data_IF_813044232997
#
_entry.id   IF_813044232997
#
_cell.length_a   1.000
_cell.length_b   1.000
_cell.length_c   1.000
_cell.angle_alpha   90.00
_cell.angle_beta   90.00
_cell.angle_gamma   90.00
#
_symmetry.space_group_name_H-M   'P 1'
#
loop_
_entity.id
_entity.type
_entity.pdbx_description
1 polymer ?
#
# COMPACT_ATOMS: atom_id res chain seq x y z
N UNK A 1 12.29 -9.39 31.29
CA UNK A 1 12.21 -8.17 30.91
C UNK A 1 10.46 -8.17 30.30
N UNK A 2 10.00 -7.36 30.55
CA UNK A 2 8.57 -7.33 31.08
C UNK A 2 8.13 -6.82 29.40
N UNK A 3 7.09 -7.45 29.21
CA UNK A 3 6.21 -7.33 27.87
C UNK A 3 5.70 -5.83 27.33
N UNK A 4 5.86 -5.25 26.41
CA UNK A 4 5.36 -3.76 26.22
C UNK A 4 4.07 -3.99 25.48
N UNK A 5 2.96 -3.66 26.03
CA UNK A 5 1.44 -3.84 25.21
C UNK A 5 1.54 -2.77 24.37
N UNK A 6 1.03 -2.98 23.12
CA UNK A 6 0.79 -1.56 22.23
C UNK A 6 -0.45 -1.79 21.64
N UNK A 7 -1.21 -0.48 21.21
CA UNK A 7 -2.79 -0.55 20.34
C UNK A 7 -2.75 -2.22 19.54
N UNK A 8 -3.80 -2.48 19.49
CA UNK A 8 -4.34 -3.28 18.38
C UNK A 8 -3.69 -3.06 17.26
N UNK A 9 -3.79 -4.10 16.18
CA UNK A 9 -3.34 -4.23 15.24
C UNK A 9 -1.87 -3.88 14.06
N UNK A 10 -0.46 -4.51 15.51
CA UNK A 10 0.16 -4.57 14.79
C UNK A 10 0.63 -6.54 15.50
N UNK A 11 -0.05 -7.13 15.89
CA UNK A 11 -0.07 -8.64 15.75
C UNK A 11 0.32 -9.18 14.73
N UNK A 12 0.84 -10.62 14.92
CA UNK A 12 2.04 -10.81 13.98
C UNK A 12 0.98 -11.44 12.82
N UNK A 13 -0.56 -11.52 13.33
CA UNK A 13 -1.41 -11.85 12.20
C UNK A 13 -1.35 -10.21 10.66
N UNK A 14 -1.79 -8.80 11.73
CA UNK A 14 -1.83 -7.75 11.16
C UNK A 14 -0.90 -8.05 10.08
N UNK A 15 1.01 -7.66 10.73
CA UNK A 15 2.09 -7.77 10.51
C UNK A 15 1.96 -8.16 8.81
N UNK A 16 1.44 -9.48 8.76
CA UNK A 16 1.39 -10.90 8.01
C UNK A 16 0.60 -9.93 6.95
N UNK A 17 -0.43 -10.17 7.54
CA UNK A 17 -1.40 -9.24 6.50
C UNK A 17 -0.84 -7.99 6.02
N UNK A 18 -0.06 -7.12 6.31
CA UNK A 18 0.53 -5.75 5.77
C UNK A 18 1.53 -6.12 4.77
N UNK A 19 2.27 -7.68 4.92
CA UNK A 19 3.37 -7.76 4.28
C UNK A 19 2.85 -8.45 3.18
N UNK A 20 2.05 -9.54 3.02
CA UNK A 20 0.94 -10.20 1.78
C UNK A 20 0.54 -8.69 1.09
N UNK A 21 0.30 -7.42 1.34
CA UNK A 21 -0.95 -7.04 0.59
C UNK A 21 0.16 -5.78 0.05
N UNK A 22 1.33 -5.74 0.53
CA UNK A 22 2.84 -5.53 -0.29
C UNK A 22 2.90 -6.46 -1.24
N UNK A 23 3.14 -7.62 -1.31
CA UNK A 23 3.34 -8.90 -2.17
C UNK A 23 2.88 -8.71 -3.26
N UNK A 24 0.78 -8.74 -2.68
CA UNK A 24 0.48 -8.68 -4.19
C UNK A 24 0.14 -7.68 -4.12
N UNK A 25 0.67 -6.40 -4.36
CA UNK A 25 0.19 -5.30 -5.34
C UNK A 25 0.50 -5.19 -6.51
N UNK A 26 1.39 -5.82 -6.98
CA UNK A 26 1.30 -5.89 -8.32
C UNK A 26 0.29 -6.89 -8.91
N UNK A 27 -0.19 -7.37 -8.48
CA UNK A 27 -1.47 -8.73 -8.81
C UNK A 27 -2.72 -7.44 -8.99
N UNK A 28 -3.04 -6.96 -7.85
CA UNK A 28 -3.51 -5.87 -7.54
C UNK A 28 -3.56 -4.96 -8.46
N UNK A 29 -2.20 -4.32 -9.34
CA UNK A 29 -2.29 -3.74 -10.19
C UNK A 29 -2.67 -3.48 -11.74
N UNK A 30 -2.34 -4.83 -11.80
CA UNK A 30 -2.34 -5.92 -13.08
C UNK A 30 -3.73 -6.02 -12.98
N UNK A 31 -4.67 -6.85 -11.93
CA UNK A 31 -5.55 -6.92 -12.19
C UNK A 31 -7.30 -5.86 -12.24
N UNK A 32 -6.51 -4.28 -11.74
CA UNK A 32 -7.01 -3.19 -11.88
C UNK A 32 -7.37 -2.57 -13.87
N UNK A 33 -6.58 -3.35 -14.26
CA UNK A 33 -6.50 -2.69 -15.66
C UNK A 33 -7.38 -3.14 -16.65
N UNK A 34 -7.91 -1.96 -17.13
CA UNK A 34 -9.21 -2.40 -18.46
C UNK A 34 -10.51 -2.57 -17.40
N UNK A 35 -10.36 -3.86 -16.02
CA UNK A 35 -11.58 -3.44 -15.30
C UNK A 35 -12.51 -2.46 -14.79
N UNK A 36 -13.81 -2.59 -14.77
CA UNK A 36 -14.56 -2.03 -14.81
C UNK A 36 -15.35 -2.00 -13.27
N UNK A 37 -14.80 -3.68 -12.32
CA UNK A 37 -15.17 -3.70 -11.18
C UNK A 37 -14.50 -2.82 -10.06
N UNK A 38 -15.35 -2.28 -8.79
CA UNK A 38 -14.23 -1.87 -8.01
C UNK A 38 -13.81 -2.84 -7.22
N UNK A 39 -12.94 -3.48 -8.16
CA UNK A 39 -12.10 -4.51 -7.24
C UNK A 39 -10.71 -4.00 -6.52
N UNK A 40 -10.36 -2.67 -6.67
CA UNK A 40 -9.06 -1.56 -6.37
C UNK A 40 -9.54 -0.98 -4.99
N UNK A 41 -11.17 -0.68 -4.73
CA UNK A 41 -11.83 -0.31 -3.46
C UNK A 41 -11.09 -1.22 -2.42
N UNK A 42 -11.26 -2.31 -2.22
CA UNK A 42 -10.82 -2.94 -0.92
C UNK A 42 -9.67 -2.98 -0.54
N UNK A 43 -8.65 -3.02 -1.47
CA UNK A 43 -7.35 -2.36 -1.35
C UNK A 43 -6.87 -1.29 -0.86
N UNK A 44 -7.75 -0.31 -1.62
CA UNK A 44 -7.56 1.17 -1.13
C UNK A 44 -8.05 1.18 0.16
N UNK A 45 -9.68 0.53 0.41
CA UNK A 45 -10.68 0.77 1.78
C UNK A 45 -8.82 0.03 3.04
N UNK A 46 -8.68 -0.77 2.86
CA UNK A 46 -7.46 -1.63 3.56
C UNK A 46 -6.24 -0.71 4.09
N UNK A 47 -6.05 -0.36 2.86
CA UNK A 47 -4.77 0.91 3.35
C UNK A 47 -5.31 2.12 4.21
N UNK A 48 -6.40 2.66 3.34
CA UNK A 48 -7.18 3.73 4.37
C UNK A 48 -6.90 3.34 5.81
N UNK A 49 -7.70 2.57 6.36
CA UNK A 49 -7.76 1.87 7.47
C UNK A 49 -6.99 1.78 8.26
N UNK A 50 -5.92 1.12 7.93
CA UNK A 50 -4.32 0.61 8.69
C UNK A 50 -3.67 2.38 8.76
N UNK A 51 -3.74 2.50 8.10
CA UNK A 51 -3.21 4.27 7.60
C UNK A 51 -3.29 5.05 8.66
N UNK A 52 -5.13 4.89 9.13
CA UNK A 52 -5.29 5.90 10.00
C UNK A 52 -5.20 5.34 11.16
N UNK A 53 -5.31 3.93 11.76
CA UNK A 53 -4.89 3.27 13.03
C UNK A 53 -3.76 3.73 13.52
N UNK A 54 -2.74 3.72 12.12
CA UNK A 54 -1.50 4.04 12.75
C UNK A 54 -1.39 5.76 12.70
N UNK A 55 -1.80 6.37 12.20
CA UNK A 55 -1.70 7.98 12.52
C UNK A 55 -2.76 8.32 13.68
N UNK A 56 -3.19 7.97 14.38
CA UNK A 56 -4.07 7.83 15.60
C UNK A 56 -3.47 7.22 16.52
N UNK A 57 -2.92 6.22 16.46
CA UNK A 57 -2.07 5.20 16.99
C UNK A 57 -0.63 6.45 17.77
N UNK A 58 0.05 7.07 16.01
CA UNK A 58 1.56 7.76 16.66
C UNK A 58 0.81 9.06 17.42
N UNK A 59 -0.22 9.46 17.51
CA UNK A 59 -0.77 10.77 17.80
C UNK A 59 -1.10 10.71 19.30
N UNK A 60 -1.56 9.43 19.60
CA UNK A 60 -1.62 8.79 21.08
C UNK A 60 -0.19 8.38 21.54
N UNK A 61 0.64 8.63 21.13
CA UNK A 61 2.26 8.23 21.91
C UNK A 61 1.89 6.67 22.41
N UNK A 62 0.97 5.56 21.08
CA UNK A 62 1.22 4.56 21.76
C UNK A 62 1.73 3.13 20.70
N UNK A 63 2.88 3.64 20.36
CA UNK A 63 3.54 3.04 19.50
C UNK A 63 5.01 2.41 20.15
N UNK A 64 5.27 2.86 21.15
CA UNK A 64 6.88 2.87 22.22
C UNK A 64 7.62 2.43 21.00
N UNK A 65 8.85 1.22 20.44
CA UNK A 65 9.51 0.95 19.78
C UNK A 65 9.28 0.91 18.47
N UNK A 66 7.72 0.33 18.39
CA UNK A 66 7.29 0.72 16.92
C UNK A 66 7.43 2.16 16.04
N UNK A 67 7.33 3.11 17.05
CA UNK A 67 7.59 4.81 16.39
C UNK A 67 8.98 4.48 15.26
N UNK A 68 9.41 3.72 15.69
CA UNK A 68 10.70 3.19 14.49
C UNK A 68 10.67 2.96 13.42
N UNK A 69 9.21 2.19 12.92
CA UNK A 69 8.48 1.93 11.83
C UNK A 69 7.91 2.93 10.68
N UNK A 70 7.31 3.63 11.31
CA UNK A 70 6.24 4.76 10.55
C UNK A 70 7.43 5.25 9.14
N UNK A 71 8.50 6.21 9.73
CA UNK A 71 9.45 6.00 8.80
C UNK A 71 10.03 5.08 7.63
N UNK A 72 10.37 4.17 8.34
CA UNK A 72 10.60 2.79 7.32
C UNK A 72 9.61 2.68 6.25
N UNK A 73 8.38 2.08 6.70
CA UNK A 73 7.22 1.98 6.09
C UNK A 73 6.65 3.01 4.84
N UNK A 74 7.54 4.36 5.32
CA UNK A 74 6.91 5.04 4.56
C UNK A 74 7.34 4.96 2.73
N UNK A 75 8.79 4.00 3.07
CA UNK A 75 9.38 3.89 1.34
C UNK A 75 8.69 2.96 1.21
N UNK A 76 8.14 1.38 1.91
CA UNK A 76 7.54 0.41 1.43
C UNK A 76 6.10 0.30 0.79
N UNK A 77 5.31 1.82 1.57
CA UNK A 77 3.80 1.67 1.48
C UNK A 77 3.59 2.63 0.45
N UNK A 78 4.38 3.61 -0.24
CA UNK A 78 4.39 4.32 -0.76
C UNK A 78 4.65 3.34 -2.29
N UNK A 79 5.07 1.96 -2.35
CA UNK A 79 5.51 1.28 -3.55
C UNK A 79 3.63 0.23 -3.23
N UNK A 80 3.74 -0.38 -2.30
CA UNK A 80 2.68 -0.57 -2.08
C UNK A 80 1.15 -0.24 -2.32
N UNK A 81 0.97 1.45 -2.20
CA UNK A 81 -0.25 1.98 -2.50
C UNK A 81 -0.85 2.24 -3.71
N UNK A 82 0.38 2.84 -4.77
CA UNK A 82 0.21 2.19 -6.14
C UNK A 82 0.16 0.97 -6.91
N UNK A 83 -0.01 -0.35 -5.66
CA UNK A 83 -0.92 -1.30 -6.68
C UNK A 83 -2.72 -1.23 -6.98
N UNK A 84 -3.10 -0.09 -5.92
CA UNK A 84 -4.33 0.14 -5.78
C UNK A 84 -4.86 1.24 -7.04
N UNK A 85 -4.10 1.84 -7.83
CA UNK A 85 -4.40 3.11 -8.64
C UNK A 85 -5.25 2.79 -10.29
N UNK A 86 -5.37 1.44 -10.40
CA UNK A 86 -5.44 0.92 -12.11
C UNK A 86 -6.95 0.74 -11.91
N UNK A 87 -7.97 0.94 -13.02
CA UNK A 87 -9.19 0.81 -13.13
C UNK A 87 -9.47 1.14 -14.69
N UNK A 88 -10.82 0.54 -15.51
CA UNK A 88 -11.35 0.95 -16.59
C UNK A 88 -12.17 1.89 -16.50
N UNK A 89 -12.85 2.44 -15.61
CA UNK A 89 -13.60 3.55 -15.33
C UNK A 89 -12.76 4.85 -14.81
N UNK A 90 -12.58 6.36 -16.01
CA UNK A 90 -12.09 7.36 -15.40
C UNK A 90 -12.69 8.14 -14.18
N UNK A 91 -13.93 7.57 -13.46
CA UNK A 91 -14.48 8.01 -12.15
C UNK A 91 -13.62 7.10 -11.24
N UNK A 92 -14.09 5.87 -11.28
CA UNK A 92 -13.11 5.03 -10.65
C UNK A 92 -11.43 5.12 -10.15
N UNK A 93 -10.78 5.48 -11.47
CA UNK A 93 -9.56 5.77 -11.36
C UNK A 93 -8.78 7.23 -10.62
N UNK A 94 -9.99 8.24 -11.02
CA UNK A 94 -9.58 9.75 -10.04
C UNK A 94 -9.75 8.98 -8.48
N UNK A 95 -10.95 8.03 -8.06
CA UNK A 95 -10.79 7.58 -6.95
C UNK A 95 -9.95 7.42 -6.49
N UNK A 96 -9.39 6.22 -6.86
CA UNK A 96 -8.42 5.58 -6.74
C UNK A 96 -6.88 6.22 -6.59
N UNK A 97 -6.74 7.17 -7.54
CA UNK A 97 -5.56 7.88 -7.93
C UNK A 97 -5.07 8.63 -6.44
N UNK A 98 -6.76 10.01 -6.54
CA UNK A 98 -6.43 10.32 -5.44
C UNK A 98 -6.74 9.67 -3.72
N UNK A 99 -7.61 8.58 -4.12
CA UNK A 99 -7.64 7.68 -2.34
C UNK A 99 -6.09 7.57 -2.52
N UNK A 100 -5.39 6.44 -3.27
CA UNK A 100 -4.02 6.47 -2.42
C UNK A 100 -2.99 7.49 -2.56
N UNK A 101 -3.35 8.85 -3.48
CA UNK A 101 -2.44 10.33 -3.38
C UNK A 101 -2.67 10.29 -1.39
N UNK A 102 -3.68 10.63 -0.77
CA UNK A 102 -3.86 10.69 0.29
C UNK A 102 -3.72 9.71 1.30
N UNK A 103 -3.48 8.26 1.02
CA UNK A 103 -2.73 7.58 1.97
C UNK A 103 -1.52 7.76 2.13
N UNK A 104 -0.96 7.82 0.92
CA UNK A 104 0.74 8.54 0.65
C UNK A 104 1.09 9.69 1.73
N UNK A 105 0.00 10.64 1.64
CA UNK A 105 0.33 11.90 2.56
C UNK A 105 0.30 11.68 3.72
N UNK A 106 -1.35 10.88 4.10
CA UNK A 106 -0.79 10.42 5.66
C UNK A 106 -0.15 9.76 6.32
N UNK A 107 0.33 8.79 5.29
CA UNK A 107 2.05 8.03 5.69
C UNK A 107 3.16 8.65 5.89
N UNK A 108 3.29 9.57 5.07
CA UNK A 108 4.43 10.66 5.52
C UNK A 108 3.58 11.53 6.55
N UNK A 109 2.81 11.94 6.88
CA UNK A 109 2.39 13.34 8.10
C UNK A 109 2.54 12.37 9.43
N UNK A 110 2.45 10.82 9.48
CA UNK A 110 2.66 10.13 10.46
C UNK A 110 3.96 9.09 10.65
N UNK A 111 4.61 9.43 9.43
CA UNK A 111 6.06 9.08 9.85
C UNK A 111 6.66 10.14 9.93
N UNK A 112 6.36 11.43 9.86
CA UNK A 112 6.96 12.86 10.32
C UNK A 112 6.52 12.85 12.13
N UNK A 113 5.61 12.51 12.12
CA UNK A 113 4.70 12.86 13.90
C UNK A 113 5.74 11.71 14.68
N UNK A 114 6.23 10.48 14.11
CA UNK A 114 6.41 9.87 14.60
C UNK A 114 7.98 10.11 15.27
N UNK A 115 8.55 10.50 13.73
CA UNK A 115 9.85 11.23 14.82
C UNK A 115 9.80 12.11 15.56
N UNK A 116 9.65 13.28 15.06
CA UNK A 116 8.78 14.30 15.92
C UNK A 116 8.79 13.75 17.11
N UNK A 117 7.78 13.53 17.61
CA UNK A 117 6.96 13.02 18.82
C UNK A 117 7.49 12.19 19.47
N UNK A 118 7.61 10.94 18.84
CA UNK A 118 7.36 9.35 19.72
C UNK A 118 8.76 8.86 19.69
N UNK A 119 9.73 9.27 19.10
CA UNK A 119 10.69 8.44 18.85
C UNK A 119 12.01 9.01 20.38
N UNK A 120 11.49 9.81 20.70
CA UNK A 120 12.83 10.99 21.55
C UNK A 120 12.20 10.35 22.97
N UNK A 121 11.14 9.91 22.82
CA UNK A 121 10.84 9.07 23.74
C UNK A 121 11.86 7.54 24.48
N UNK A 122 12.20 7.07 23.14
CA UNK A 122 12.74 5.88 23.18
C UNK A 122 14.58 5.91 23.32
N UNK A 123 15.15 7.35 23.51
CA UNK A 123 16.49 7.56 23.65
C UNK A 123 16.89 6.48 24.62
N UNK A 124 18.15 5.50 24.20
CA UNK A 124 18.79 5.22 25.26
C UNK A 124 17.74 3.24 25.89
N UNK A 125 16.55 3.60 25.37
CA UNK A 125 15.58 2.27 25.40
C UNK A 125 15.69 1.54 24.60
N UNK A 126 14.88 1.96 23.04
CA UNK A 126 14.43 1.04 22.10
C UNK A 126 15.69 0.61 21.26
N UNK A 127 15.33 -0.41 21.22
CA UNK A 127 16.61 -1.66 19.89
C UNK A 127 16.06 -1.99 18.94
N UNK A 128 17.15 -1.48 17.91
CA UNK A 128 17.10 -1.62 16.60
C UNK A 128 18.04 -2.57 15.91
N UNK A 129 17.88 -3.15 14.65
CA UNK A 129 19.08 -3.74 14.23
C UNK A 129 19.34 -2.85 12.92
N UNK A 130 20.59 -2.16 12.84
CA UNK A 130 21.66 -1.57 11.88
C UNK A 130 23.14 -2.43 11.72
N UNK A 131 23.05 -3.23 10.68
CA UNK A 131 24.59 -3.94 10.86
C UNK A 131 24.86 -4.32 12.12
N UNK A 132 23.57 -5.14 13.20
CA UNK A 132 24.29 -5.47 14.36
C UNK A 132 23.32 -4.42 15.17
N UNK A 133 23.06 -4.45 16.20
CA UNK A 133 22.06 -4.09 17.41
C UNK A 133 22.45 -2.94 18.07
N UNK A 134 21.35 -1.96 17.88
CA UNK A 134 21.48 -0.63 18.43
C UNK A 134 20.69 -0.29 19.16
N UNK A 135 21.02 0.58 20.21
CA UNK A 135 20.18 1.48 20.80
C UNK A 135 19.83 2.77 20.18
N UNK A 136 18.68 3.40 20.07
CA UNK A 136 18.18 4.62 19.63
C UNK A 136 18.65 5.71 20.41
N UNK A 137 19.63 6.71 19.76
CA UNK A 137 20.46 7.97 20.78
C UNK A 137 19.96 8.84 19.85
N UNK A 138 20.48 10.23 20.19
CA UNK A 138 20.21 11.70 19.33
C UNK A 138 20.58 11.14 17.79
N UNK A 139 22.10 11.41 17.87
CA UNK A 139 22.65 10.21 16.52
C UNK A 139 22.02 9.67 15.67
N UNK A 140 21.07 8.52 15.92
CA UNK A 140 20.70 7.80 15.38
C UNK A 140 19.46 8.25 15.22
N UNK A 141 18.77 9.08 15.49
CA UNK A 141 17.24 10.07 15.97
C UNK A 141 17.63 11.25 14.19
N UNK A 142 18.68 11.83 14.37
CA UNK A 142 19.51 12.73 13.26
C UNK A 142 19.45 11.73 11.89
N UNK A 143 19.88 10.20 11.86
CA UNK A 143 19.95 9.58 10.68
C UNK A 143 18.68 9.12 10.05
N UNK A 144 18.10 8.82 11.25
CA UNK A 144 16.45 8.78 10.69
C UNK A 144 15.79 10.14 9.97
N UNK A 145 16.42 10.79 10.65
CA UNK A 145 15.45 12.26 9.81
C UNK A 145 16.00 12.21 8.13
N UNK A 146 17.09 12.03 8.05
CA UNK A 146 17.80 12.32 6.78
C UNK A 146 17.16 10.89 5.67
N UNK A 147 16.55 9.70 6.41
CA UNK A 147 16.09 8.87 5.68
C UNK A 147 15.07 9.43 5.65
N UNK A 148 14.15 10.05 6.51
CA UNK A 148 12.31 10.10 6.55
C UNK A 148 12.11 11.40 5.14
N UNK A 149 13.03 12.18 5.26
CA UNK A 149 13.76 13.63 4.06
C UNK A 149 13.30 12.73 3.20
N UNK A 150 14.70 12.00 2.55
CA UNK A 150 14.81 11.51 1.73
C UNK A 150 13.53 10.57 0.95
N UNK A 151 12.74 9.75 1.61
CA UNK A 151 11.26 8.74 1.76
C UNK A 151 10.15 10.14 1.32
N UNK A 152 10.05 10.82 2.08
CA UNK A 152 9.33 12.15 1.12
C UNK A 152 9.70 12.44 -0.01
N UNK A 153 10.72 12.62 -0.32
CA UNK A 153 11.05 12.82 -1.44
C UNK A 153 10.82 12.23 -2.62
N UNK A 154 10.74 10.97 -1.85
CA UNK A 154 9.83 9.43 -3.14
C UNK A 154 8.32 9.67 -3.06
N UNK A 155 7.89 9.75 -1.59
CA UNK A 155 6.96 10.05 -1.43
C UNK A 155 5.64 11.38 -2.39
N UNK A 156 6.66 12.34 -2.91
CA UNK A 156 6.39 13.32 -3.71
C UNK A 156 6.15 12.73 -5.02
N UNK A 157 7.18 12.47 -5.45
CA UNK A 157 6.61 11.65 -6.71
C UNK A 157 6.08 10.28 -6.90
N UNK A 158 5.68 9.43 -6.17
CA UNK A 158 4.80 8.47 -6.46
C UNK A 158 3.39 9.35 -6.14
N UNK A 159 2.71 10.27 -5.41
CA UNK A 159 1.83 10.85 -5.55
C UNK A 159 1.38 11.29 -6.65
N UNK A 160 2.79 12.00 -7.39
CA UNK A 160 2.77 12.54 -9.00
C UNK A 160 1.88 11.28 -9.62
N UNK A 161 3.12 10.15 -9.75
CA UNK A 161 2.57 9.00 -10.60
C UNK A 161 1.35 8.23 -10.48
N UNK A 162 0.86 8.39 -8.77
CA UNK A 162 -0.47 7.75 -8.59
C UNK A 162 -1.69 8.23 -9.65
N UNK A 163 -1.35 10.57 -9.35
CA UNK A 163 -2.83 10.97 -9.96
C UNK A 163 -2.23 10.67 -11.80
N UNK A 164 -0.90 10.80 -12.35
CA UNK A 164 -0.61 10.74 -13.42
C UNK A 164 -1.27 9.04 -14.18
N UNK A 165 -1.27 8.01 -13.61
CA UNK A 165 -1.20 6.64 -14.21
C UNK A 165 -2.91 6.46 -14.00
N UNK A 166 -3.00 7.13 -13.13
CA UNK A 166 -4.98 6.37 -12.69
C UNK A 166 -5.48 7.22 -13.77
N UNK A 167 -5.58 8.21 -14.41
CA UNK A 167 -5.88 8.96 -15.27
C UNK A 167 -5.48 8.35 -16.95
N UNK A 168 -4.20 8.59 -17.20
CA UNK A 168 -3.40 7.43 -18.09
C UNK A 168 -4.11 5.93 -18.98
N UNK A 169 -4.16 5.17 -17.94
CA UNK A 169 -4.81 4.03 -18.03
C UNK A 169 -5.84 3.76 -18.15
N UNK A 170 -6.59 4.56 -17.94
CA UNK A 170 -8.19 4.75 -18.09
C UNK A 170 -8.43 5.27 -19.75
N UNK A 171 -7.82 5.82 -20.21
CA UNK A 171 -7.22 6.16 -21.79
C UNK A 171 -7.09 5.29 -22.28
N UNK A 172 -6.24 4.32 -21.76
CA UNK A 172 -5.61 3.18 -23.09
C UNK A 172 -6.98 2.42 -23.02
N UNK A 173 -6.87 2.17 -24.34
CA UNK A 173 -8.30 0.57 -24.77
C UNK A 173 -6.73 -0.12 -24.66
N UNK A 174 -7.37 -1.36 -23.07
CA UNK A 174 -6.79 -2.70 -23.02
C UNK A 174 -7.92 -3.52 -23.98
N UNK A 175 -7.45 -4.15 -24.68
CA UNK A 175 -8.32 -5.12 -25.83
C UNK A 175 -8.13 -6.00 -24.79
N UNK A 176 -9.93 -6.39 -24.17
CA UNK A 176 -10.00 -6.65 -23.05
C UNK A 176 -10.14 -8.74 -23.80
N UNK A 177 -10.40 -8.61 -25.29
CA UNK A 177 -10.92 -9.38 -26.14
C UNK A 177 -9.57 -10.29 -26.63
N UNK A 178 -8.25 -10.22 -26.09
CA UNK A 178 -7.17 -10.67 -26.30
C UNK A 178 -7.04 -12.26 -25.26
N UNK A 179 -6.98 -11.94 -24.22
CA UNK A 179 -6.77 -12.76 -22.91
C UNK A 179 -7.40 -13.19 -21.82
N UNK A 180 -8.03 -13.68 -21.31
CA UNK A 180 -8.75 -13.85 -20.06
C UNK A 180 -7.74 -13.18 -19.02
N UNK A 181 -8.02 -12.49 -17.96
CA UNK A 181 -7.55 -11.89 -16.91
C UNK A 181 -7.10 -12.66 -15.95
N UNK A 182 -7.24 -13.90 -15.20
CA UNK A 182 -6.76 -14.68 -14.87
C UNK A 182 -5.57 -15.25 -15.34
N UNK A 183 -5.00 -14.94 -16.63
CA UNK A 183 -3.78 -15.13 -17.44
C UNK A 183 -2.46 -14.31 -17.17
N UNK A 184 -3.20 -12.75 -17.13
CA UNK A 184 -2.26 -11.98 -17.02
C UNK A 184 -2.27 -11.93 -15.05
N UNK A 185 -3.33 -11.88 -14.48
CA UNK A 185 -3.22 -11.82 -12.89
C UNK A 185 -2.57 -12.52 -12.06
N UNK A 186 -2.74 -13.85 -12.41
CA UNK A 186 -2.40 -15.06 -12.01
C UNK A 186 -0.91 -15.19 -11.22
N UNK A 187 0.08 -15.07 -12.46
CA UNK A 187 1.24 -15.00 -12.97
C UNK A 187 1.99 -14.14 -12.15
N UNK A 188 0.89 -12.66 -12.05
CA UNK A 188 1.45 -11.41 -11.32
C UNK A 188 1.53 -11.57 -9.48
N UNK A 189 0.47 -12.81 -9.21
CA UNK A 189 0.37 -13.16 -7.88
C UNK A 189 1.81 -13.53 -7.13
N UNK A 190 2.34 -14.47 -8.11
CA UNK A 190 3.73 -15.05 -7.77
C UNK A 190 5.09 -14.49 -8.20
N UNK A 191 4.61 -14.13 -9.42
CA UNK A 191 6.10 -13.50 -9.67
C UNK A 191 6.38 -11.73 -8.89
N UNK A 192 5.01 -11.01 -9.22
CA UNK A 192 4.88 -9.80 -8.18
C UNK A 192 5.44 -10.17 -7.12
N UNK A 193 4.84 -11.14 -6.28
CA UNK A 193 4.77 -11.16 -4.67
C UNK A 193 6.54 -11.61 -4.81
N UNK A 194 7.09 -12.39 -5.39
CA UNK A 194 8.67 -12.60 -5.30
C UNK A 194 9.86 -11.28 -5.57
N UNK A 195 9.18 -10.25 -6.62
CA UNK A 195 9.63 -9.09 -6.97
C UNK A 195 9.64 -8.33 -5.29
N UNK A 196 8.40 -8.45 -5.11
CA UNK A 196 8.15 -7.40 -4.39
C UNK A 196 9.05 -7.54 -3.01
N UNK A 197 9.02 -9.06 -2.82
CA UNK A 197 9.91 -9.73 -1.30
C UNK A 197 11.21 -9.31 -1.49
N UNK A 198 11.87 -9.89 -2.42
CA UNK A 198 13.03 -9.13 -3.00
C UNK A 198 13.45 -7.70 -2.66
N UNK A 199 12.60 -6.97 -3.04
CA UNK A 199 12.69 -5.14 -3.14
C UNK A 199 12.52 -4.78 -1.93
N UNK A 200 11.68 -5.54 -0.79
CA UNK A 200 11.46 -5.01 0.51
C UNK A 200 11.49 -5.82 2.02
N UNK A 201 12.26 -6.89 1.93
CA UNK A 201 12.96 -8.35 2.66
C UNK A 201 13.28 -7.89 3.75
N UNK A 202 14.10 -6.37 3.23
CA UNK A 202 15.38 -5.98 4.69
C UNK A 202 14.15 -5.07 5.76
N UNK A 203 13.05 -4.70 4.80
CA UNK A 203 12.35 -4.11 6.04
C UNK A 203 11.18 -4.67 6.73
N UNK A 204 10.68 -5.47 6.33
CA UNK A 204 10.02 -6.70 6.55
C UNK A 204 10.82 -7.45 7.85
N UNK A 205 12.19 -7.87 7.43
CA UNK A 205 13.19 -8.55 8.40
C UNK A 205 13.48 -7.21 9.61
N UNK A 206 13.64 -6.00 9.22
CA UNK A 206 13.75 -4.89 10.11
C UNK A 206 12.53 -4.92 11.45
N UNK A 207 11.52 -4.26 10.78
CA UNK A 207 10.48 -4.55 11.39
C UNK A 207 9.98 -5.92 12.26
N UNK A 208 10.28 -7.03 12.22
CA UNK A 208 10.09 -8.26 12.53
C UNK A 208 11.04 -8.31 13.97
N UNK A 209 12.46 -7.44 13.49
CA UNK A 209 13.46 -7.57 13.98
C UNK A 209 13.18 -6.31 15.81
N UNK A 210 12.45 -5.68 15.37
CA UNK A 210 12.12 -4.50 16.52
C UNK A 210 11.05 -4.91 16.89
N UNK A 211 10.07 -5.68 16.87
CA UNK A 211 8.92 -6.22 17.71
C UNK A 211 9.54 -7.09 18.60
N UNK A 212 10.40 -8.05 18.09
CA UNK A 212 10.78 -9.00 18.57
C UNK A 212 11.74 -8.93 19.71
N UNK A 213 12.75 -7.99 19.55
CA UNK A 213 13.36 -7.23 20.42
C UNK A 213 13.33 -6.34 21.82
N UNK A 214 12.21 -5.84 21.32
CA UNK A 214 11.15 -4.39 22.13
C UNK A 214 10.07 -5.59 23.25
N UNK A 215 10.25 -6.76 22.46
CA UNK A 215 9.16 -7.77 23.53
C UNK A 215 7.51 -6.34 23.39
N UNK A 216 6.92 -6.29 22.02
CA UNK A 216 6.11 -5.85 21.80
C UNK A 216 5.10 -6.92 21.67
N UNK A 217 3.69 -6.45 21.81
CA UNK A 217 2.79 -7.38 21.96
C UNK A 217 1.63 -7.06 21.62
N UNK A 218 0.25 -7.16 20.81
CA UNK A 218 -0.37 -6.32 20.43
C UNK A 218 -1.62 -7.38 20.20
N UNK A 219 -2.64 -7.07 20.31
CA UNK A 219 -4.07 -7.86 19.96
C UNK A 219 -4.42 -7.90 18.20
N UNK A 220 -5.11 -8.88 18.53
CA UNK A 220 -5.07 -8.80 16.79
C UNK A 220 -6.37 -7.87 15.91
N UNK A 221 -6.49 -6.92 15.52
CA UNK A 221 -7.53 -5.61 14.64
C UNK A 221 -8.19 -7.02 13.42
N UNK A 222 -9.86 -7.37 14.11
CA UNK A 222 -10.40 -8.25 12.85
C UNK A 222 -11.14 -7.54 11.93
N UNK A 223 -10.79 -6.17 12.40
CA UNK A 223 -10.98 -4.78 10.96
C UNK A 223 -10.51 -5.14 9.94
N UNK A 224 -9.13 -4.79 10.04
CA UNK A 224 -8.06 -5.39 9.29
C UNK A 224 -7.80 -6.66 8.39
N UNK A 225 -8.32 -7.51 9.40
CA UNK A 225 -8.01 -8.51 8.74
C UNK A 225 -9.46 -9.22 7.74
N UNK A 226 -10.86 -8.62 7.95
CA UNK A 226 -11.53 -8.17 7.11
C UNK A 226 -11.48 -7.56 5.81
N UNK A 227 -11.21 -6.48 6.03
CA UNK A 227 -10.61 -5.43 5.03
C UNK A 227 -9.58 -6.10 4.19
N UNK A 228 -8.64 -7.23 4.84
CA UNK A 228 -7.81 -7.50 3.92
C UNK A 228 -8.35 -9.09 3.33
N UNK A 229 -8.88 -9.70 3.57
CA UNK A 229 -10.17 -10.87 2.95
C UNK A 229 -11.01 -10.49 2.10
N UNK A 230 -11.44 -9.08 1.94
CA UNK A 230 -12.41 -8.09 1.15
C UNK A 230 -11.12 -7.62 -0.12
N UNK A 231 -10.25 -7.01 -0.18
CA UNK A 231 -9.64 -7.30 -1.14
C UNK A 231 -8.78 -7.97 -1.36
N UNK A 232 -8.44 -9.35 -1.37
CA UNK A 232 -7.49 -10.54 -1.82
C UNK A 232 -9.16 -11.09 -2.41
N UNK A 233 -10.29 -11.02 -2.15
CA UNK A 233 -11.10 -11.55 -2.80
C UNK A 233 -11.69 -10.73 -3.92
N UNK A 234 -11.75 -9.47 -3.76
CA UNK A 234 -11.84 -8.22 -4.51
C UNK A 234 -10.96 -8.54 -5.95
N UNK A 235 -9.65 -9.35 -5.63
CA UNK A 235 -8.48 -8.95 -6.68
C UNK A 235 -8.68 -10.53 -7.97
N UNK A 236 -9.44 -12.00 -6.73
CA UNK A 236 -9.49 -13.05 -7.56
C UNK A 236 -11.31 -13.28 -7.77
N UNK A 237 -11.93 -12.74 -7.73
CA UNK A 237 -12.99 -12.23 -8.08
C UNK A 237 -13.04 -11.71 -9.92
N UNK A 238 -13.84 -12.15 -10.98
CA UNK A 238 -13.19 -11.83 -12.26
C UNK A 238 -14.43 -10.76 -12.19
N UNK A 239 -14.05 -9.82 -13.33
CA UNK A 239 -15.00 -8.17 -12.99
C UNK A 239 -16.27 -8.79 -13.33
N UNK A 240 -17.11 -8.02 -12.23
CA UNK A 240 -18.61 -7.78 -12.90
C UNK A 240 -19.30 -7.69 -14.16
N UNK A 241 -18.19 -6.96 -15.10
CA UNK A 241 -18.53 -7.23 -16.57
C UNK A 241 -18.64 -8.26 -17.19
N UNK A 242 -17.99 -9.35 -17.25
CA UNK A 242 -17.99 -10.28 -17.78
C UNK A 242 -18.88 -11.50 -16.74
N UNK A 243 -19.90 -11.07 -15.99
CA UNK A 243 -20.79 -11.54 -15.65
C UNK A 243 -22.23 -10.99 -15.16
N UNK A 244 -22.59 -9.62 -15.17
CA UNK A 244 -23.04 -9.43 -15.18
C UNK A 244 -23.28 -7.80 -16.39
N UNK A 245 -23.71 -8.38 -17.77
CA UNK A 245 -23.85 -7.29 -18.41
C UNK A 245 -24.39 -5.90 -18.25
N UNK A 246 -24.91 -5.26 -17.47
CA UNK A 246 -25.46 -3.88 -17.01
C UNK A 246 -24.36 -3.25 -17.41
N UNK A 247 -22.63 -3.07 -16.91
CA UNK A 247 -22.19 -1.90 -17.06
C UNK A 247 -21.33 -1.56 -18.87
N UNK A 248 -21.78 -2.11 -19.48
CA UNK A 248 -21.13 -2.31 -20.84
C UNK A 248 -21.32 -1.09 -21.75
N UNK A 249 -22.46 -0.30 -21.52
CA UNK A 249 -23.16 0.76 -22.13
C UNK A 249 -23.21 2.60 -22.00
N UNK A 250 -22.56 2.44 -20.86
CA UNK A 250 -22.86 3.56 -20.21
C UNK A 250 -21.97 5.02 -20.82
N UNK A 251 -20.58 4.54 -20.83
CA UNK A 251 -19.61 5.98 -20.97
C UNK A 251 -18.13 5.70 -21.30
N UNK A 252 -18.38 5.32 -22.34
CA UNK A 252 -17.17 4.87 -23.54
C UNK A 252 -17.28 6.70 -24.05
N UNK A 253 -16.48 7.41 -23.76
CA UNK A 253 -16.15 8.88 -24.51
C UNK A 253 -16.20 8.70 -26.04
N UNK A 254 -16.37 9.88 -26.86
CA UNK A 254 -17.01 9.64 -28.11
C UNK A 254 -15.58 8.41 -29.16
N UNK A 255 -15.80 7.47 -29.46
CA UNK A 255 -14.66 6.53 -30.32
C UNK A 255 -14.44 8.10 -31.68
N UNK A 256 -13.11 8.32 -31.78
CA UNK A 256 -12.92 8.43 -33.34
C UNK A 256 -13.24 8.23 -33.95
N UNK A 257 -14.21 7.88 -34.78
CA UNK A 257 -14.28 7.36 -35.85
C UNK A 257 -12.73 6.81 -36.59
N UNK A 258 -12.70 5.74 -36.86
CA UNK A 258 -11.80 5.45 -38.19
C UNK A 258 -12.37 6.13 -39.21
N UNK A 259 -11.39 7.13 -40.47
CA UNK A 259 -11.88 8.07 -41.50
C UNK A 259 -12.49 6.37 -42.80
N UNK A 260 -13.42 5.84 -42.82
CA UNK A 260 -13.61 5.16 -43.77
C UNK A 260 -13.35 5.81 -45.32
N UNK A 261 -12.01 5.71 -45.85
CA UNK A 261 -11.80 5.86 -47.34
C UNK A 261 -11.84 4.39 -47.29
N UNK A 262 -13.02 4.30 -47.92
CA UNK A 262 -13.77 3.32 -48.68
C UNK A 262 -13.27 4.16 -50.66
N UNK A 263 -12.52 2.97 -51.60
CA UNK A 263 -12.38 3.03 -52.70
C UNK A 263 -13.11 4.25 -53.71
N UNK A 264 -12.94 4.89 -54.77
CA UNK A 264 -12.95 4.71 -56.01
C UNK A 264 -11.52 4.93 -56.73
#
# INVERSE_FOLDING_TARGET
MSTVAVVAGFSQTNRWLMYASFMLAPAQFVGGLGSNCPSNIGFLAYNWYTQIQWYQAVKAKQLHALSLLPVHFNFLYVLTYLGGITSGNIFMGLILGLGTAGVMILNTISAWTSWATNQQDGFGVYQFFFFGWRTLSPGWHTFILLWQIADSILAFGCVLTALTISVMVTRKDFDEDKLPWYLHTYPMILLGSVAMLLAGWELILWAELIVSRNHIESETDMVAVWLFVAQVGAMLIPSCGSVLGCFRSGFRGPRSSPEEHGLV
#
